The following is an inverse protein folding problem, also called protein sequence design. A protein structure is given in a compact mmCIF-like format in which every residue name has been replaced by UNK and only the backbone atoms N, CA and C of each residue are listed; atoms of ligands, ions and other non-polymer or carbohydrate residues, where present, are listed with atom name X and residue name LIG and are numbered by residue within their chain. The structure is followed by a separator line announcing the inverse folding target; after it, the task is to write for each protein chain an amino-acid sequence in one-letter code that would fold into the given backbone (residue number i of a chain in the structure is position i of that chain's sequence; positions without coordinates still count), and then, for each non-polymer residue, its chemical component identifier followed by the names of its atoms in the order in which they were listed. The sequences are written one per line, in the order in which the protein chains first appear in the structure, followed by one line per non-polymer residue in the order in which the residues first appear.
data_IF_154576817114
#
_entry.id   IF_154576817114
#
_cell.length_a   1.000
_cell.length_b   1.000
_cell.length_c   1.000
_cell.angle_alpha   90.00
_cell.angle_beta   90.00
_cell.angle_gamma   90.00
#
_symmetry.space_group_name_H-M   'P 1'
#
loop_
_entity.id
_entity.type
_entity.pdbx_description
1 polymer ?
#
# COMPACT_ATOMS: atom_id res chain seq x y z
N UNK A 1 7.04 40.84 39.82
CA UNK A 1 7.40 40.77 38.52
C UNK A 1 6.34 40.27 37.94
N UNK A 2 5.18 40.95 37.34
CA UNK A 2 3.81 40.46 36.49
C UNK A 2 4.23 40.35 35.34
N UNK A 3 4.07 39.28 35.07
CA UNK A 3 3.86 38.78 33.64
C UNK A 3 2.89 38.94 33.06
N UNK A 4 2.38 39.85 31.61
CA UNK A 4 1.76 40.59 31.01
C UNK A 4 0.79 39.42 29.94
N UNK A 5 0.02 39.22 30.48
CA UNK A 5 -0.93 37.97 29.21
C UNK A 5 -1.20 38.90 28.06
N UNK A 6 -0.97 37.82 26.83
CA UNK A 6 -0.40 38.44 25.54
C UNK A 6 -2.38 38.50 25.29
N UNK A 7 -2.09 40.30 24.64
CA UNK A 7 -3.45 40.32 23.79
C UNK A 7 -3.72 39.45 22.62
N UNK A 8 -5.11 39.11 22.86
CA UNK A 8 -5.88 38.43 22.08
C UNK A 8 -6.58 38.88 20.79
N UNK A 9 -5.56 40.34 20.35
CA UNK A 9 -5.70 41.03 19.02
C UNK A 9 -4.35 40.75 18.46
N UNK A 10 -3.29 40.03 18.41
CA UNK A 10 -2.40 40.01 18.30
C UNK A 10 -2.37 38.37 17.65
N UNK A 11 -2.94 37.42 17.43
CA UNK A 11 -3.49 36.08 16.30
C UNK A 11 -3.93 36.56 15.40
N UNK A 12 -2.69 35.75 14.22
CA UNK A 12 -3.23 35.99 12.81
C UNK A 12 -4.52 35.65 12.95
N UNK A 13 -5.39 35.56 11.66
CA UNK A 13 -6.54 35.62 11.02
C UNK A 13 -6.61 33.96 11.01
N UNK A 14 -7.28 33.25 12.22
CA UNK A 14 -7.47 31.61 12.23
C UNK A 14 -7.75 31.23 10.87
N UNK A 15 -6.72 30.07 10.12
CA UNK A 15 -7.13 29.72 9.36
C UNK A 15 -7.93 28.49 9.71
N UNK A 16 -9.23 28.81 9.56
CA UNK A 16 -10.79 28.41 9.90
C UNK A 16 -10.40 26.80 10.66
N UNK A 17 -10.85 26.13 11.42
CA UNK A 17 -10.45 24.98 11.68
C UNK A 17 -11.37 24.06 10.58
N UNK A 18 -12.21 24.61 9.95
CA UNK A 18 -13.00 24.09 9.11
C UNK A 18 -12.37 24.22 7.71
N UNK A 19 -11.37 25.45 7.21
CA UNK A 19 -10.63 25.32 6.05
C UNK A 19 -9.94 24.03 5.82
N UNK A 20 -9.23 23.41 7.50
CA UNK A 20 -8.36 22.36 7.37
C UNK A 20 -9.05 21.33 7.12
N UNK A 21 -10.49 21.07 7.39
CA UNK A 21 -11.28 19.53 7.86
C UNK A 21 -11.78 19.53 5.90
N UNK A 22 -11.86 20.91 5.41
CA UNK A 22 -12.09 20.29 3.82
C UNK A 22 -10.87 20.05 2.86
N UNK A 23 -9.71 19.99 3.26
CA UNK A 23 -8.60 19.58 2.63
C UNK A 23 -7.99 18.12 2.30
N UNK A 24 -8.72 17.17 3.51
CA UNK A 24 -8.72 15.95 3.91
C UNK A 24 -9.96 15.29 4.14
N UNK A 25 -10.55 14.53 3.05
CA UNK A 25 -11.52 13.70 3.15
C UNK A 25 -10.96 11.99 2.99
N UNK A 26 -11.71 11.40 3.92
CA UNK A 26 -11.44 9.90 4.38
C UNK A 26 -12.22 9.21 3.27
N UNK A 27 -12.68 8.99 1.88
CA UNK A 27 -12.87 8.12 1.07
C UNK A 27 -13.12 6.69 1.07
N UNK A 28 -13.86 6.01 1.50
CA UNK A 28 -14.07 4.57 1.34
C UNK A 28 -13.74 3.97 -0.44
N UNK A 29 -12.55 3.26 -0.44
CA UNK A 29 -12.77 2.35 -1.71
C UNK A 29 -13.58 1.43 -2.14
N UNK A 30 -14.68 1.31 -2.50
CA UNK A 30 -15.16 0.31 -2.78
C UNK A 30 -14.63 -0.88 -4.17
N UNK A 31 -15.05 -2.13 -2.90
CA UNK A 31 -14.52 -3.25 -4.33
C UNK A 31 -15.90 -3.69 -4.41
N UNK A 32 -16.41 -4.65 -5.85
CA UNK A 32 -17.66 -5.21 -6.29
C UNK A 32 -17.73 -6.68 -5.16
N UNK A 33 -17.08 -7.11 -4.68
CA UNK A 33 -16.81 -7.84 -3.41
C UNK A 33 -16.44 -7.46 -2.07
N UNK A 34 -16.89 -8.57 -1.15
CA UNK A 34 -16.14 -8.33 -0.04
C UNK A 34 -14.49 -8.63 -0.16
N UNK A 35 -13.19 -8.00 0.52
CA UNK A 35 -11.88 -8.17 0.48
C UNK A 35 -11.01 -8.70 1.99
N UNK A 36 -10.69 -9.67 2.57
CA UNK A 36 -9.61 -9.85 3.19
C UNK A 36 -8.46 -9.49 2.98
N UNK A 37 -7.92 -7.94 3.26
CA UNK A 37 -6.51 -7.80 3.23
C UNK A 37 -5.61 -8.16 4.51
N UNK A 38 -4.33 -8.84 3.70
CA UNK A 38 -3.84 -8.95 5.17
C UNK A 38 -2.29 -8.28 5.10
N UNK A 39 -1.95 -7.59 3.70
CA UNK A 39 -0.98 -5.94 4.10
C UNK A 39 -0.88 -5.72 2.61
N UNK A 40 -1.08 -4.15 2.45
CA UNK A 40 -0.88 -3.59 1.41
C UNK A 40 0.07 -2.30 1.19
N UNK A 41 0.49 -1.94 0.21
CA UNK A 41 1.24 -0.37 -0.07
C UNK A 41 1.14 0.10 -1.19
N UNK A 42 1.07 1.67 -1.28
CA UNK A 42 0.95 2.76 -2.11
C UNK A 42 2.12 3.17 -2.49
N UNK A 43 2.69 3.40 -3.67
CA UNK A 43 3.77 3.93 -4.46
C UNK A 43 3.33 4.31 -5.34
N UNK A 44 3.53 5.70 -5.94
CA UNK A 44 3.28 6.27 -7.64
C UNK A 44 2.01 6.14 -7.94
N UNK A 45 0.28 6.55 -7.24
CA UNK A 45 -0.55 5.86 -7.62
C UNK A 45 -1.14 4.53 -7.79
N UNK A 46 0.17 3.35 -7.49
CA UNK A 46 0.07 1.73 -7.72
C UNK A 46 -0.16 1.08 -6.18
N UNK A 47 -1.21 1.37 -6.06
CA UNK A 47 -1.71 0.20 -5.06
C UNK A 47 -1.55 -1.21 -5.15
N UNK A 48 -0.93 -2.50 -4.48
CA UNK A 48 -0.34 -3.01 -4.09
C UNK A 48 -1.72 -3.96 -2.63
N UNK A 49 -2.83 -5.18 -2.97
CA UNK A 49 -3.07 -5.64 -2.57
C UNK A 49 -2.79 -7.24 -2.16
N UNK A 50 -2.43 -7.75 -0.74
CA UNK A 50 -2.26 -9.01 -0.71
C UNK A 50 -3.78 -9.14 0.26
N UNK A 51 -4.35 -10.96 -0.28
CA UNK A 51 -5.37 -10.36 0.38
C UNK A 51 -5.08 -11.96 1.31
N UNK A 52 -5.86 -12.69 2.54
CA UNK A 52 -5.41 -13.82 2.82
C UNK A 52 -5.70 -14.96 2.78
N UNK A 53 -6.34 -14.94 1.15
CA UNK A 53 -6.58 -16.00 0.28
C UNK A 53 -5.10 -16.76 -0.48
N UNK A 54 -4.01 -15.51 -0.56
CA UNK A 54 -2.53 -15.47 -0.91
C UNK A 54 -2.76 -14.89 -2.34
N UNK A 55 -3.81 -14.33 -2.80
CA UNK A 55 -3.71 -13.42 -4.29
C UNK A 55 -2.87 -12.08 -3.83
N UNK A 56 -2.73 -11.77 -5.08
CA UNK A 56 -2.47 -10.10 -5.22
C UNK A 56 -2.76 -9.91 -6.15
N UNK A 57 -3.29 -8.19 -5.87
CA UNK A 57 -4.00 -7.44 -6.81
C UNK A 57 -2.94 -6.18 -7.21
N UNK A 58 -3.41 -5.69 -7.88
CA UNK A 58 -2.79 -4.49 -8.30
C UNK A 58 -3.46 -3.92 -9.23
N UNK A 59 -3.21 -2.57 -8.90
CA UNK A 59 -4.41 -1.13 -9.32
C UNK A 59 -3.67 -0.29 -8.97
N UNK A 60 -3.95 0.45 -10.51
CA UNK A 60 -3.33 2.36 -10.74
C UNK A 60 -4.77 3.02 -10.42
N UNK A 61 -4.85 3.89 -8.96
CA UNK A 61 -5.50 4.97 -8.37
C UNK A 61 -5.81 5.72 -9.29
N UNK A 62 -5.34 5.90 -10.76
CA UNK A 62 -5.92 7.03 -11.38
C UNK A 62 -6.81 5.94 -12.76
N UNK A 63 -6.99 4.92 -12.40
CA UNK A 63 -8.06 3.95 -13.25
C UNK A 63 -8.36 3.12 -12.19
N UNK A 64 -8.93 3.48 -11.54
CA UNK A 64 -9.43 2.32 -9.97
C UNK A 64 -10.48 0.89 -10.41
N UNK A 65 -10.96 0.94 -11.66
CA UNK A 65 -12.13 0.41 -12.28
C UNK A 65 -11.42 -1.17 -12.19
N UNK A 66 -10.07 -0.89 -13.43
CA UNK A 66 -8.67 -1.64 -13.64
C UNK A 66 -8.01 -2.56 -12.55
N UNK A 67 -8.59 -3.68 -11.95
CA UNK A 67 -7.92 -4.45 -11.44
C UNK A 67 -6.91 -5.65 -11.61
N UNK A 68 -5.81 -5.64 -11.25
CA UNK A 68 -5.01 -6.51 -12.00
C UNK A 68 -4.42 -7.67 -11.30
N UNK A 69 -4.95 -9.16 -11.28
CA UNK A 69 -4.46 -9.94 -10.74
C UNK A 69 -2.90 -10.64 -11.14
N UNK A 70 -1.85 -10.48 -10.16
CA UNK A 70 -0.44 -11.05 -10.00
C UNK A 70 -0.56 -12.30 -9.60
N UNK A 71 -0.44 -13.65 -10.73
CA UNK A 71 -0.40 -14.85 -10.73
C UNK A 71 1.08 -14.97 -9.64
N UNK A 72 0.79 -15.97 -8.72
CA UNK A 72 1.79 -16.00 -7.45
C UNK A 72 1.98 -17.65 -8.35
N UNK A 73 3.48 -17.99 -8.24
CA UNK A 73 3.57 -19.70 -8.84
C UNK A 73 3.52 -20.42 -7.93
N UNK A 74 2.38 -21.69 -9.05
CA UNK A 74 1.82 -22.49 -8.27
C UNK A 74 2.46 -23.36 -6.84
N UNK A 75 3.52 -23.17 -6.59
CA UNK A 75 3.98 -23.58 -5.27
C UNK A 75 3.41 -22.62 -3.79
N UNK A 76 3.32 -21.61 -4.14
CA UNK A 76 2.99 -20.32 -3.31
C UNK A 76 1.50 -20.00 -3.33
N UNK A 77 0.73 -20.33 -4.34
CA UNK A 77 -0.71 -20.25 -4.34
C UNK A 77 -1.36 -19.82 -2.93
N UNK A 78 -1.10 -20.67 -2.06
CA UNK A 78 -2.14 -20.76 -1.28
C UNK A 78 -0.90 -20.03 0.34
N UNK A 79 -0.39 -19.34 -0.22
CA UNK A 79 0.89 -19.13 0.88
C UNK A 79 0.58 -17.28 0.98
N UNK A 80 0.10 -17.26 2.57
CA UNK A 80 -0.13 -15.99 2.92
C UNK A 80 1.00 -14.83 2.38
N UNK A 81 0.80 -13.95 1.98
CA UNK A 81 1.55 -12.62 1.81
C UNK A 81 2.23 -11.69 3.08
N UNK A 82 2.93 -11.92 3.20
CA UNK A 82 3.21 -11.33 4.57
C UNK A 82 4.16 -9.68 4.69
N UNK A 83 4.82 -9.73 3.44
CA UNK A 83 5.80 -8.89 3.52
C UNK A 83 5.69 -8.23 1.93
N UNK A 84 5.44 -7.02 1.62
CA UNK A 84 5.59 -5.96 0.43
C UNK A 84 6.61 -5.17 0.45
N UNK A 85 7.34 -5.04 -0.63
CA UNK A 85 7.94 -4.04 -0.74
C UNK A 85 8.37 -3.39 -2.16
N UNK A 86 7.41 -2.51 -2.56
CA UNK A 86 7.10 -1.78 -3.84
C UNK A 86 8.27 -0.32 -3.75
N UNK A 87 9.08 -0.38 -5.22
CA UNK A 87 9.87 0.54 -5.13
C UNK A 87 9.03 1.80 -5.45
N UNK A 88 9.93 2.85 -4.88
CA UNK A 88 9.56 4.27 -5.25
C UNK A 88 8.52 4.57 -6.61
N UNK A 89 9.07 4.63 -7.29
CA UNK A 89 8.12 4.22 -8.61
C UNK A 89 7.06 3.68 -9.13
N UNK A 90 6.88 2.95 -8.34
CA UNK A 90 6.14 1.21 -8.24
C UNK A 90 6.60 0.32 -9.71
N UNK A 91 7.08 0.47 -10.22
CA UNK A 91 7.57 -0.15 -11.16
C UNK A 91 8.22 -1.80 -10.91
N UNK A 92 9.30 -2.30 -9.80
CA UNK A 92 9.12 -3.28 -8.83
C UNK A 92 8.03 -3.26 -7.66
N UNK A 93 8.09 -4.93 -7.67
CA UNK A 93 7.67 -5.36 -6.76
C UNK A 93 8.06 -6.44 -6.05
N UNK A 94 8.53 -6.64 -4.76
CA UNK A 94 9.11 -8.23 -4.48
C UNK A 94 8.08 -8.18 -3.06
N UNK A 95 7.61 -9.32 -2.69
CA UNK A 95 6.96 -10.13 -1.79
C UNK A 95 7.43 -11.41 -1.06
N UNK A 96 6.88 -11.84 -0.04
CA UNK A 96 7.34 -12.14 1.11
C UNK A 96 6.32 -13.22 1.28
N UNK A 97 6.64 -14.57 1.03
CA UNK A 97 5.68 -15.73 1.37
C UNK A 97 5.73 -15.64 3.08
N UNK A 98 4.64 -16.40 3.46
CA UNK A 98 4.89 -17.19 4.83
C UNK A 98 5.99 -17.87 5.07
N UNK A 99 6.71 -18.44 4.01
CA UNK A 99 7.52 -19.75 4.17
C UNK A 99 9.14 -18.41 3.92
N UNK A 100 9.27 -17.08 4.01
CA UNK A 100 10.32 -16.77 3.89
C UNK A 100 10.81 -17.15 1.89
N UNK A 101 10.28 -17.11 1.39
CA UNK A 101 10.32 -17.08 0.02
C UNK A 101 9.80 -15.75 -0.62
N UNK A 102 11.14 -15.26 -1.95
CA UNK A 102 10.46 -13.20 -2.22
C UNK A 102 9.67 -14.46 -3.68
N UNK A 103 8.77 -13.33 -4.06
CA UNK A 103 8.39 -13.21 -5.44
C UNK A 103 8.49 -11.96 -6.36
N UNK A 104 9.48 -11.55 -6.93
CA UNK A 104 9.61 -10.52 -7.80
C UNK A 104 8.85 -10.38 -8.68
N UNK A 105 7.85 -9.22 -8.87
CA UNK A 105 6.96 -8.68 -9.98
C UNK A 105 7.63 -7.39 -10.99
N UNK A 106 7.19 -7.66 -12.23
CA UNK A 106 7.63 -5.88 -12.93
C UNK A 106 6.44 -5.32 -13.46
N UNK A 107 6.38 -3.94 -13.44
CA UNK A 107 5.55 -3.41 -13.72
C UNK A 107 4.43 -3.68 -14.96
N UNK A 108 5.01 -4.55 -16.06
CA UNK A 108 4.86 -4.80 -17.29
C UNK A 108 4.10 -6.23 -17.20
N UNK A 109 4.61 -7.26 -15.78
CA UNK A 109 4.39 -8.63 -16.05
C UNK A 109 3.07 -9.18 -14.49
N UNK A 110 2.40 -9.78 -15.20
CA UNK A 110 1.38 -10.55 -14.41
C UNK A 110 2.01 -11.39 -13.56
N UNK A 111 3.02 -12.22 -14.50
CA UNK A 111 3.68 -13.66 -13.38
C UNK A 111 5.10 -13.56 -12.46
N UNK A 112 5.09 -13.83 -11.37
CA UNK A 112 5.88 -13.99 -10.30
C UNK A 112 7.13 -14.50 -10.56
N UNK A 113 8.28 -14.37 -10.51
CA UNK A 113 9.46 -15.21 -10.61
C UNK A 113 9.90 -14.87 -9.37
N UNK A 114 9.94 -16.20 -8.83
CA UNK A 114 10.96 -16.85 -7.47
C UNK A 114 12.34 -16.40 -7.46
N UNK A 115 12.65 -15.44 -6.11
CA UNK A 115 13.86 -15.26 -6.19
C UNK A 115 14.59 -15.95 -5.13
N UNK A 116 15.29 -16.86 -5.63
CA UNK A 116 16.15 -18.29 -5.56
C UNK A 116 17.33 -17.82 -4.16
N UNK A 117 17.63 -16.75 -4.57
CA UNK A 117 18.48 -16.16 -3.61
C UNK A 117 18.46 -15.86 -2.73
N UNK A 118 17.33 -15.38 -2.33
CA UNK A 118 16.62 -14.37 -1.53
C UNK A 118 15.93 -15.58 -0.35
N UNK A 119 15.84 -16.98 -0.71
CA UNK A 119 15.41 -17.67 -0.18
C UNK A 119 15.59 -18.21 1.54
N UNK A 120 14.65 -17.82 2.48
CA UNK A 120 15.08 -17.97 4.12
C UNK A 120 15.73 -16.75 4.84
N UNK A 121 15.84 -15.42 3.93
CA UNK A 121 16.10 -14.66 4.25
C UNK A 121 15.03 -14.03 5.36
N UNK A 122 15.43 -13.33 5.82
CA UNK A 122 14.16 -12.62 6.91
C UNK A 122 14.44 -11.10 6.53
N UNK A 123 13.91 -10.34 5.53
CA UNK A 123 14.36 -8.74 5.92
C UNK A 123 13.30 -8.02 6.48
N UNK A 124 14.30 -7.31 7.07
CA UNK A 124 13.02 -6.49 8.28
C UNK A 124 12.92 -5.04 7.69
#
# INVERSE_FOLDING_TARGET
MHCASPNLSDVPPDISSDAVSLLFRLEKVSFSYEISVSVMDIKNNILILALHTGKLLRMDLMHPSEIQDLEVPRKQKSSIIGKIFLSPGGQHLVVETGTNEYIYFDVHTTRGKVLQRLKGLNIK
#
